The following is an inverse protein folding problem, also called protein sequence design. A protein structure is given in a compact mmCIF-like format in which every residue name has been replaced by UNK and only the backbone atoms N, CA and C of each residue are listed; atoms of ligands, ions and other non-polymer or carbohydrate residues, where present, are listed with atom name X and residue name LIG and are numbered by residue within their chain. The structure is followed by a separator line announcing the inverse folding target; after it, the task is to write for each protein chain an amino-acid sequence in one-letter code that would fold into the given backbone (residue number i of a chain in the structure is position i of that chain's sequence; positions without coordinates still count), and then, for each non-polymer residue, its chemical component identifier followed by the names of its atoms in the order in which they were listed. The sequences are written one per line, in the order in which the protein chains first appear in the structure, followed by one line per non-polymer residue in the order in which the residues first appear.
data_IF_395946098024
#
_entry.id   IF_395946098024
#
_cell.length_a   1.000
_cell.length_b   1.000
_cell.length_c   1.000
_cell.angle_alpha   90.00
_cell.angle_beta   90.00
_cell.angle_gamma   90.00
#
_symmetry.space_group_name_H-M   'P 1'
#
loop_
_entity.id
_entity.type
_entity.pdbx_description
1 polymer ?
#
# COMPACT_ATOMS: atom_id res chain seq x y z
N UNK A 1 3.85 17.28 7.47
CA UNK A 1 2.78 16.54 7.35
C UNK A 1 1.76 16.83 5.74
N UNK A 2 1.64 16.19 4.74
CA UNK A 2 1.00 16.52 3.66
C UNK A 2 -0.16 17.30 3.98
N UNK A 3 -0.48 18.34 3.38
CA UNK A 3 -1.70 19.24 3.51
C UNK A 3 -2.70 19.09 3.17
N UNK A 4 -3.81 18.20 3.46
CA UNK A 4 -4.82 17.85 2.61
C UNK A 4 -6.13 18.58 2.38
N UNK A 5 -6.71 19.23 1.11
CA UNK A 5 -7.72 19.97 1.09
C UNK A 5 -8.63 19.86 1.53
N UNK A 6 -9.37 20.49 2.14
CA UNK A 6 -10.94 20.14 2.65
C UNK A 6 -11.66 20.71 2.23
N UNK A 7 -11.48 21.18 1.44
CA UNK A 7 -12.89 22.20 0.34
C UNK A 7 -13.88 20.71 -0.20
N UNK A 8 -14.63 20.89 -0.13
CA UNK A 8 -15.94 19.56 -0.79
C UNK A 8 -15.45 18.93 -2.16
N UNK A 9 -15.68 17.85 -2.47
CA UNK A 9 -15.49 17.57 -3.74
C UNK A 9 -16.49 16.41 -4.17
N UNK A 10 -17.09 16.16 -5.39
CA UNK A 10 -18.31 15.66 -6.02
C UNK A 10 -17.35 14.12 -6.01
N UNK A 11 -17.76 13.06 -6.22
CA UNK A 11 -17.79 12.01 -6.58
C UNK A 11 -17.37 11.74 -7.56
N UNK A 12 -17.32 12.35 -9.06
CA UNK A 12 -16.70 12.35 -10.30
C UNK A 12 -15.79 13.49 -10.28
N UNK A 13 -15.32 13.78 -9.23
CA UNK A 13 -13.97 14.61 -9.20
C UNK A 13 -13.17 14.40 -8.31
N UNK A 14 -13.22 13.37 -7.74
CA UNK A 14 -12.54 12.47 -6.48
C UNK A 14 -12.14 11.40 -7.67
N UNK A 15 -13.40 10.75 -8.69
CA UNK A 15 -12.91 9.54 -9.32
C UNK A 15 -11.93 10.08 -10.58
N UNK A 16 -11.94 11.41 -10.92
CA UNK A 16 -11.25 12.07 -11.91
C UNK A 16 -9.77 12.42 -11.11
N UNK A 17 -9.53 12.56 -10.26
CA UNK A 17 -8.13 12.77 -9.64
C UNK A 17 -7.69 11.89 -9.26
N UNK A 18 -8.03 10.21 -8.89
CA UNK A 18 -7.80 9.19 -8.91
C UNK A 18 -7.34 8.67 -9.91
N UNK A 19 -8.16 8.46 -11.05
CA UNK A 19 -7.91 8.07 -12.85
C UNK A 19 -6.72 9.35 -13.15
N UNK A 20 -6.64 10.22 -12.96
CA UNK A 20 -5.37 11.29 -13.58
C UNK A 20 -4.18 10.83 -12.77
N UNK A 21 -4.35 11.14 -11.44
CA UNK A 21 -2.67 10.54 -10.51
C UNK A 21 -2.91 8.53 -11.48
N UNK A 22 -3.57 8.45 -11.66
CA UNK A 22 -3.30 6.53 -12.34
C UNK A 22 -2.71 6.41 -13.76
N UNK A 23 -2.80 7.64 -14.26
CA UNK A 23 -2.25 7.79 -15.75
C UNK A 23 -1.17 7.72 -15.55
N UNK A 24 -0.40 8.72 -14.51
CA UNK A 24 1.07 8.89 -14.12
C UNK A 24 1.86 7.61 -13.50
N UNK A 25 0.93 6.43 -13.59
CA UNK A 25 1.72 5.34 -12.81
C UNK A 25 2.12 4.75 -13.83
N UNK A 26 1.82 4.88 -15.19
CA UNK A 26 2.33 4.27 -16.67
C UNK A 26 3.85 4.27 -16.81
N UNK A 27 4.27 5.60 -16.32
CA UNK A 27 6.07 5.87 -16.58
C UNK A 27 6.37 5.00 -15.62
N UNK A 28 6.28 4.76 -14.32
CA UNK A 28 6.91 4.21 -13.52
C UNK A 28 7.03 2.26 -13.39
N UNK A 29 6.02 2.39 -13.98
CA UNK A 29 5.70 1.22 -14.17
C UNK A 29 6.33 0.71 -15.90
N UNK A 30 6.08 1.18 -16.96
CA UNK A 30 7.25 1.17 -17.70
C UNK A 30 8.65 1.00 -17.37
N UNK A 31 9.15 2.05 -16.37
CA UNK A 31 10.40 1.61 -16.04
C UNK A 31 11.34 0.57 -15.01
N UNK A 32 10.46 -0.07 -14.66
CA UNK A 32 10.08 -1.14 -13.61
C UNK A 32 10.65 -2.43 -14.41
N UNK A 33 9.48 -2.30 -15.86
CA UNK A 33 9.75 -3.17 -16.63
C UNK A 33 10.84 -2.94 -17.95
N UNK A 34 11.05 -2.07 -18.16
CA UNK A 34 12.60 -1.61 -18.98
C UNK A 34 13.37 -1.88 -18.03
N UNK A 35 13.65 -1.75 -16.77
CA UNK A 35 14.48 -1.80 -15.97
C UNK A 35 14.89 -3.16 -15.70
N UNK A 36 14.09 -4.24 -15.46
CA UNK A 36 13.40 -5.44 -15.40
C UNK A 36 13.86 -6.09 -16.60
N UNK A 37 14.01 -5.67 -17.78
CA UNK A 37 13.90 -6.57 -19.24
C UNK A 37 15.69 -6.53 -19.24
N UNK A 38 16.41 -5.39 -18.94
CA UNK A 38 17.72 -4.83 -18.69
C UNK A 38 18.62 -5.75 -17.97
N UNK A 39 17.79 -6.13 -17.08
CA UNK A 39 18.45 -7.20 -15.64
C UNK A 39 18.36 -8.59 -16.53
N UNK A 40 17.22 -8.89 -16.92
CA UNK A 40 17.07 -10.00 -17.82
C UNK A 40 18.59 -10.25 -18.54
N UNK A 41 18.60 -8.91 -19.88
CA UNK A 41 19.80 -9.38 -20.86
C UNK A 41 21.14 -9.04 -20.20
N UNK A 42 21.45 -8.61 -19.24
CA UNK A 42 22.70 -8.31 -18.43
C UNK A 42 22.58 -9.76 -18.01
N UNK A 43 21.75 -10.31 -17.51
CA UNK A 43 21.75 -11.52 -16.80
C UNK A 43 22.19 -12.60 -17.92
N UNK A 44 21.45 -12.49 -19.07
CA UNK A 44 22.48 -13.49 -20.46
C UNK A 44 23.30 -13.47 -20.34
N UNK A 45 24.11 -11.72 -20.46
CA UNK A 45 25.96 -11.90 -20.50
C UNK A 45 26.90 -12.58 -19.41
N UNK A 46 26.20 -12.30 -18.69
CA UNK A 46 26.30 -13.51 -17.62
C UNK A 46 27.21 -14.47 -17.73
N UNK A 47 25.79 -15.17 -18.36
CA UNK A 47 26.03 -16.67 -18.22
C UNK A 47 27.13 -17.04 -19.80
N UNK A 48 27.25 -15.72 -20.46
CA UNK A 48 27.94 -15.79 -21.53
C UNK A 48 29.46 -15.51 -21.28
N UNK A 49 29.83 -14.54 -20.23
CA UNK A 49 30.91 -13.86 -20.07
C UNK A 49 31.34 -13.38 -18.68
N UNK A 50 31.36 -14.12 -17.48
CA UNK A 50 31.65 -13.83 -16.28
C UNK A 50 32.19 -12.52 -15.94
N UNK A 51 32.77 -12.59 -16.44
CA UNK A 51 34.98 -11.88 -15.88
C UNK A 51 34.07 -10.10 -16.07
N UNK A 52 32.96 -9.54 -17.33
CA UNK A 52 33.13 -8.86 -17.36
C UNK A 52 32.25 -7.23 -16.57
N UNK A 53 33.45 -6.43 -16.12
CA UNK A 53 32.66 -5.34 -14.91
C UNK A 53 31.15 -4.58 -15.31
N UNK A 54 31.43 -4.01 -17.03
CA UNK A 54 30.06 -4.13 -17.46
C UNK A 54 29.01 -4.29 -17.19
N UNK A 55 29.07 -5.91 -16.81
CA UNK A 55 27.97 -6.64 -16.58
C UNK A 55 27.56 -5.77 -14.77
N UNK A 56 28.31 -5.78 -13.62
CA UNK A 56 28.11 -5.00 -12.52
C UNK A 56 27.33 -3.99 -12.79
N UNK A 57 28.49 -3.23 -13.28
CA UNK A 57 27.61 -1.72 -13.76
C UNK A 57 26.08 -1.92 -14.68
N UNK A 58 25.78 -2.65 -15.47
CA UNK A 58 24.31 -2.52 -16.01
C UNK A 58 23.70 -2.96 -15.26
N UNK A 59 23.75 -4.18 -14.52
CA UNK A 59 23.29 -4.48 -13.08
C UNK A 59 22.80 -3.37 -11.94
N UNK A 60 23.53 -2.78 -11.95
CA UNK A 60 23.56 -1.68 -10.81
C UNK A 60 22.90 -0.81 -11.21
N UNK A 61 23.21 -0.23 -12.58
CA UNK A 61 21.94 0.91 -12.83
C UNK A 61 20.47 0.13 -12.83
N UNK A 62 20.39 -1.17 -13.95
CA UNK A 62 18.75 -1.11 -13.87
C UNK A 62 18.31 -1.46 -12.45
N UNK A 63 19.22 -1.82 -11.11
CA UNK A 63 18.32 -2.17 -10.26
C UNK A 63 17.98 -0.45 -9.49
N UNK A 64 18.94 0.25 -9.75
CA UNK A 64 18.72 1.99 -9.22
C UNK A 64 17.86 2.33 -9.84
N UNK A 65 17.39 2.18 -11.23
CA UNK A 65 16.25 2.45 -12.24
C UNK A 65 14.87 1.96 -11.41
N UNK A 66 14.64 0.59 -11.25
CA UNK A 66 13.58 0.04 -10.50
C UNK A 66 13.55 0.47 -9.05
N UNK A 67 14.65 0.55 -8.16
CA UNK A 67 14.19 1.12 -7.16
C UNK A 67 13.51 2.74 -7.16
N UNK A 68 13.94 3.65 -8.13
CA UNK A 68 13.83 4.70 -8.19
C UNK A 68 12.24 5.11 -8.57
N UNK A 69 11.47 4.11 -9.55
CA UNK A 69 10.64 3.97 -10.16
C UNK A 69 9.33 3.25 -8.79
N UNK A 70 10.39 2.28 -8.23
CA UNK A 70 8.97 2.15 -6.95
C UNK A 70 9.58 3.26 -5.94
N UNK A 71 9.98 3.90 -5.54
CA UNK A 71 10.42 4.86 -4.86
C UNK A 71 8.92 6.14 -5.74
N UNK A 72 9.21 6.14 -6.93
CA UNK A 72 8.03 7.07 -7.63
C UNK A 72 6.38 6.97 -7.41
N UNK A 73 6.36 5.22 -7.18
CA UNK A 73 5.58 4.68 -7.28
C UNK A 73 5.05 5.13 -6.09
N UNK A 74 5.50 4.81 -4.63
CA UNK A 74 5.48 4.97 -3.51
C UNK A 74 4.94 6.68 -3.15
N UNK A 75 5.68 7.81 -3.77
CA UNK A 75 5.19 8.56 -3.72
C UNK A 75 3.65 9.41 -4.74
N UNK A 76 3.74 8.49 -6.18
CA UNK A 76 2.35 8.91 -6.59
C UNK A 76 1.23 8.51 -5.21
N UNK A 77 1.38 7.34 -5.05
CA UNK A 77 0.51 6.66 -3.99
C UNK A 77 -0.06 7.06 -3.02
N UNK A 78 0.66 7.97 -2.22
CA UNK A 78 0.25 8.77 -1.10
C UNK A 78 -0.37 9.92 -1.58
N UNK A 79 -0.48 10.55 -2.62
CA UNK A 79 -1.00 11.70 -3.16
C UNK A 79 -2.50 11.39 -3.23
N UNK A 80 -3.02 10.23 -3.80
CA UNK A 80 -4.79 10.08 -4.32
C UNK A 80 -5.29 9.21 -3.02
N UNK A 81 -4.57 8.99 -2.36
CA UNK A 81 -5.39 8.05 -0.79
C UNK A 81 -4.72 8.41 0.20
N UNK A 82 -5.35 7.98 1.57
CA UNK A 82 -5.10 8.70 2.74
C UNK A 82 -4.36 7.25 2.98
N UNK A 83 -3.57 6.77 3.88
CA UNK A 83 -2.51 5.49 4.47
C UNK A 83 -2.28 5.50 5.17
N UNK A 84 -2.66 4.40 5.96
CA UNK A 84 -2.04 4.38 7.49
C UNK A 84 -1.36 2.93 7.17
N UNK A 85 0.13 2.85 7.45
CA UNK A 85 0.57 1.59 7.26
C UNK A 85 1.64 0.91 8.80
N UNK A 86 1.61 0.17 8.96
CA UNK A 86 2.03 -0.59 10.37
C UNK A 86 3.66 0.10 10.55
N UNK A 87 4.20 -0.11 11.82
CA UNK A 87 5.34 0.10 12.80
C UNK A 87 5.93 -0.36 11.96
N UNK A 88 7.27 0.64 11.57
CA UNK A 88 8.74 -0.11 10.86
C UNK A 88 8.66 -0.60 10.03
N UNK A 89 7.97 -0.58 9.00
CA UNK A 89 7.65 -0.70 7.51
C UNK A 89 8.73 -0.40 6.40
N UNK A 90 9.31 1.17 6.57
CA UNK A 90 10.38 1.70 6.29
C UNK A 90 12.01 0.47 6.11
N UNK A 91 11.83 -0.25 7.57
CA UNK A 91 13.09 -1.26 7.66
C UNK A 91 12.62 -2.21 7.37
N UNK A 92 11.52 -2.80 6.79
CA UNK A 92 11.22 -3.52 6.18
C UNK A 92 11.46 -3.95 4.67
N UNK A 93 11.88 -2.50 3.99
CA UNK A 93 12.04 -2.41 2.76
C UNK A 93 13.77 -2.50 2.70
N UNK A 94 14.28 -1.87 3.56
CA UNK A 94 15.41 -2.15 3.80
C UNK A 94 16.16 -3.55 3.95
N UNK A 95 15.08 -4.60 4.05
CA UNK A 95 15.31 -5.94 4.58
C UNK A 95 15.81 -6.89 3.35
N UNK A 96 14.14 -6.18 2.84
CA UNK A 96 13.63 -7.13 1.43
C UNK A 96 14.46 -6.78 0.44
N UNK A 97 14.97 -5.66 0.22
CA UNK A 97 15.39 -5.15 -1.40
C UNK A 97 16.72 -5.78 -0.97
N UNK A 98 17.94 -5.72 -0.15
CA UNK A 98 19.29 -6.34 0.11
C UNK A 98 18.78 -8.18 -0.05
N UNK A 99 17.74 -8.55 0.81
CA UNK A 99 17.76 -10.23 0.41
C UNK A 99 17.56 -10.33 -0.80
N UNK A 100 16.50 -9.50 -1.66
CA UNK A 100 16.05 -10.03 -3.18
C UNK A 100 17.18 -9.54 -4.01
N UNK A 101 17.93 -9.15 -3.84
CA UNK A 101 19.66 -8.84 -4.71
C UNK A 101 20.14 -9.85 -4.13
N UNK A 102 20.36 -10.51 -2.51
CA UNK A 102 21.50 -11.36 -2.48
C UNK A 102 20.80 -12.67 -2.94
N UNK A 103 19.52 -12.81 -2.67
CA UNK A 103 18.85 -14.39 -3.20
C UNK A 103 19.36 -14.25 -4.89
N UNK A 104 19.02 -13.02 -5.47
CA UNK A 104 19.42 -12.55 -6.97
C UNK A 104 21.05 -13.17 -7.47
N UNK A 105 22.10 -12.59 -7.02
CA UNK A 105 23.17 -13.05 -6.81
C UNK A 105 23.63 -14.10 -6.65
N UNK A 106 22.93 -15.00 -5.41
CA UNK A 106 23.25 -16.57 -4.96
C UNK A 106 22.53 -17.41 -6.09
N UNK A 107 21.40 -16.68 -6.52
CA UNK A 107 20.73 -18.15 -7.45
C UNK A 107 21.72 -17.24 -9.17
N UNK A 108 22.04 -16.50 -9.53
CA UNK A 108 22.93 -15.93 -10.44
C UNK A 108 24.34 -16.56 -10.55
N UNK A 109 24.90 -16.92 -9.40
CA UNK A 109 26.36 -17.38 -8.80
C UNK A 109 26.11 -19.03 -8.76
N UNK A 110 24.97 -19.56 -7.90
CA UNK A 110 24.82 -20.43 -7.76
C UNK A 110 24.28 -21.19 -8.81
N UNK A 111 23.82 -21.10 -9.62
CA UNK A 111 23.16 -21.40 -10.87
C UNK A 111 24.60 -21.85 -12.18
N UNK A 112 25.53 -20.72 -12.24
CA UNK A 112 26.24 -21.25 -12.91
C UNK A 112 27.81 -21.86 -12.30
N UNK A 113 28.06 -21.73 -11.29
CA UNK A 113 29.65 -22.10 -10.98
C UNK A 113 28.79 -23.32 -9.80
N UNK A 114 27.89 -23.18 -8.93
CA UNK A 114 27.93 -24.50 -8.50
C UNK A 114 27.45 -25.42 -8.49
N UNK A 115 26.33 -25.26 -9.34
CA UNK A 115 25.92 -26.45 -10.39
C UNK A 115 26.48 -26.98 -11.38
N UNK A 116 27.50 -26.71 -11.58
CA UNK A 116 28.61 -26.89 -12.49
C UNK A 116 29.88 -28.04 -11.97
N UNK A 117 30.08 -27.30 -10.58
CA UNK A 117 30.80 -28.11 -9.40
C UNK A 117 30.08 -29.42 -9.04
N UNK A 118 29.06 -29.54 -9.13
CA UNK A 118 28.46 -30.90 -8.61
C UNK A 118 27.59 -31.79 -10.25
N UNK A 119 28.76 -31.51 -11.32
CA UNK A 119 28.12 -32.07 -12.81
C UNK A 119 26.98 -31.80 -13.27
N UNK A 120 26.33 -30.56 -13.05
CA UNK A 120 24.89 -30.94 -13.68
C UNK A 120 25.01 -29.99 -14.02
N UNK A 121 24.85 -29.87 -15.50
CA UNK A 121 24.72 -29.28 -17.11
C UNK A 121 23.41 -28.59 -16.85
N UNK A 122 23.08 -27.45 -16.82
CA UNK A 122 21.59 -26.95 -16.61
C UNK A 122 21.76 -26.38 -17.84
N UNK A 123 20.85 -26.66 -18.87
CA UNK A 123 20.51 -26.07 -20.25
C UNK A 123 20.39 -25.03 -20.03
N UNK A 124 21.01 -23.89 -20.58
CA UNK A 124 20.84 -22.14 -20.73
C UNK A 124 19.37 -21.64 -20.80
N UNK A 125 18.35 -22.26 -21.25
CA UNK A 125 16.79 -21.98 -21.53
C UNK A 125 16.32 -21.71 -20.02
N UNK A 126 16.70 -22.72 -18.97
CA UNK A 126 16.54 -23.03 -17.33
C UNK A 126 17.61 -22.19 -16.34
N UNK A 127 18.18 -22.03 -17.24
CA UNK A 127 18.85 -21.02 -16.01
C UNK A 127 18.18 -19.78 -16.35
N UNK A 128 17.65 -19.25 -18.01
CA UNK A 128 17.32 -17.88 -18.09
C UNK A 128 15.72 -17.62 -17.27
N UNK A 129 14.71 -19.10 -17.45
CA UNK A 129 13.90 -19.05 -16.36
C UNK A 129 13.78 -19.11 -15.22
N UNK A 130 14.38 -19.49 -14.68
CA UNK A 130 14.75 -18.99 -12.84
C UNK A 130 15.10 -17.64 -12.91
N UNK A 131 15.80 -17.12 -13.70
CA UNK A 131 16.00 -15.62 -13.58
C UNK A 131 15.00 -14.78 -13.55
N UNK A 132 14.26 -15.02 -14.52
CA UNK A 132 12.65 -14.43 -14.53
C UNK A 132 11.70 -14.52 -13.46
N UNK A 133 11.60 -16.29 -13.17
CA UNK A 133 10.87 -16.46 -12.34
C UNK A 133 11.22 -15.85 -10.93
N UNK A 134 12.87 -15.44 -10.45
CA UNK A 134 13.33 -14.77 -9.34
C UNK A 134 12.80 -13.32 -9.47
N UNK A 135 13.19 -12.64 -10.41
CA UNK A 135 12.56 -11.12 -10.48
C UNK A 135 11.04 -11.26 -10.09
N UNK A 136 10.30 -11.87 -11.17
CA UNK A 136 9.14 -12.02 -10.63
C UNK A 136 8.20 -12.16 -9.36
N UNK A 137 9.01 -13.72 -8.70
CA UNK A 137 8.89 -13.53 -7.42
C UNK A 137 8.88 -12.51 -6.19
N UNK A 138 10.36 -12.06 -7.06
CA UNK A 138 10.54 -10.90 -5.93
C UNK A 138 9.56 -9.42 -6.20
N UNK A 139 9.18 -9.17 -6.99
CA UNK A 139 7.84 -8.32 -7.27
C UNK A 139 6.65 -9.20 -6.93
N UNK A 140 6.53 -10.09 -6.81
CA UNK A 140 5.04 -10.52 -6.03
C UNK A 140 5.79 -10.02 -4.75
N UNK A 141 7.00 -10.30 -3.82
CA UNK A 141 6.81 -10.63 -2.79
C UNK A 141 7.02 -8.72 -2.22
N UNK A 142 7.57 -8.40 -2.94
CA UNK A 142 7.29 -6.73 -2.74
C UNK A 142 5.82 -6.38 -3.13
N UNK A 143 5.17 -6.35 -3.81
CA UNK A 143 3.65 -6.22 -4.33
C UNK A 143 2.31 -6.61 -3.00
N UNK A 144 3.55 -8.30 -2.49
CA UNK A 144 2.47 -8.63 -1.25
C UNK A 144 2.82 -7.60 0.35
N UNK A 145 4.26 -7.60 -0.26
CA UNK A 145 4.71 -7.24 1.07
C UNK A 145 3.98 -5.35 1.63
N UNK A 146 4.10 -4.44 0.25
CA UNK A 146 2.97 -3.27 0.35
C UNK A 146 1.75 -3.91 0.92
N UNK A 147 0.82 -4.69 0.32
CA UNK A 147 -0.15 -5.18 0.86
C UNK A 147 -0.31 -4.96 2.51
N UNK A 148 0.49 -6.52 2.75
CA UNK A 148 0.33 -6.60 4.04
C UNK A 148 1.01 -5.84 5.02
N UNK A 149 1.63 -4.64 4.77
CA UNK A 149 1.91 -3.60 5.50
C UNK A 149 1.04 -2.60 6.04
N UNK A 150 -0.04 -2.74 4.74
CA UNK A 150 -0.96 -1.53 4.69
C UNK A 150 -2.40 -1.98 5.98
N UNK A 151 -3.02 -0.96 6.55
CA UNK A 151 -3.50 -0.83 7.86
C UNK A 151 -4.74 -0.40 7.31
N UNK A 152 -4.68 0.72 7.17
CA UNK A 152 -6.41 1.51 6.79
C UNK A 152 -5.51 1.87 4.90
N UNK A 153 -6.71 2.12 4.07
CA UNK A 153 -6.47 3.36 3.22
C UNK A 153 -8.09 3.71 2.82
N UNK A 154 -8.23 5.35 2.77
CA UNK A 154 -9.14 6.10 2.13
C UNK A 154 -9.08 6.51 0.92
N UNK A 155 -9.70 6.35 -0.09
CA UNK A 155 -10.13 7.22 -1.29
C UNK A 155 -11.27 7.27 -1.77
N UNK A 156 -11.24 7.35 -3.17
CA UNK A 156 -12.78 7.63 -4.24
C UNK A 156 -13.07 6.32 -3.81
N UNK A 157 -12.83 4.88 -3.98
CA UNK A 157 -13.16 3.60 -4.04
C UNK A 157 -13.98 3.62 -2.47
N UNK A 158 -13.40 4.48 -1.17
CA UNK A 158 -13.94 3.63 -0.13
C UNK A 158 -13.25 3.86 1.26
N UNK A 159 -13.48 3.15 2.35
CA UNK A 159 -12.67 3.37 2.94
C UNK A 159 -12.53 1.30 3.36
N UNK A 160 -11.01 1.25 3.46
CA UNK A 160 -10.80 0.05 3.32
C UNK A 160 -9.55 0.04 4.71
N UNK A 161 -10.28 -0.74 5.83
CA UNK A 161 -9.32 -1.61 6.48
C UNK A 161 -8.84 -2.58 6.21
N UNK A 162 -7.39 -2.67 6.44
CA UNK A 162 -7.09 -4.15 5.91
C UNK A 162 -6.71 -5.13 6.51
N UNK A 163 -8.05 -5.34 7.56
CA UNK A 163 -7.84 -6.19 8.17
C UNK A 163 -9.17 -7.59 7.80
N UNK A 164 -9.03 -8.72 8.12
CA UNK A 164 -9.24 -9.96 7.72
C UNK A 164 -11.19 -9.81 8.00
N UNK A 165 -11.72 -8.57 6.86
CA UNK A 165 -13.15 -8.21 7.53
C UNK A 165 -13.09 -8.44 5.81
N UNK A 166 -14.38 -9.23 5.49
CA UNK A 166 -14.76 -9.24 4.25
C UNK A 166 -15.52 -8.29 3.72
N UNK A 167 -15.48 -7.14 3.98
CA UNK A 167 -16.11 -5.68 4.04
C UNK A 167 -15.54 -5.18 2.52
N UNK A 168 -16.19 -4.64 1.72
CA UNK A 168 -15.23 -4.71 0.30
C UNK A 168 -14.93 -3.02 0.60
N UNK A 169 -15.56 -2.41 1.47
CA UNK A 169 -15.14 -0.73 1.88
C UNK A 169 -15.52 0.13 1.15
N UNK A 170 -16.77 0.14 0.35
CA UNK A 170 -16.88 1.13 -0.49
C UNK A 170 -17.63 1.99 0.07
N UNK A 171 -17.94 2.77 -0.54
CA UNK A 171 -18.72 4.33 0.01
C UNK A 171 -20.05 3.95 -0.04
N UNK A 172 -20.61 3.18 -0.87
CA UNK A 172 -21.87 2.96 -0.70
C UNK A 172 -22.43 1.94 0.63
N UNK A 173 -21.58 1.22 1.05
CA UNK A 173 -21.86 0.29 1.99
C UNK A 173 -21.61 1.17 4.19
N UNK A 174 -20.75 2.25 3.83
CA UNK A 174 -20.57 3.10 4.91
C UNK A 174 -21.28 4.32 4.80
N UNK A 175 -21.91 4.22 6.06
CA UNK A 175 -22.46 5.40 6.49
C UNK A 175 -21.83 6.43 7.76
N UNK A 176 -21.35 6.16 8.13
CA UNK A 176 -20.77 6.92 9.15
C UNK A 176 -18.94 6.59 9.84
N UNK A 177 -18.15 6.91 10.29
CA UNK A 177 -17.14 6.34 10.96
C UNK A 177 -16.88 6.72 12.37
N UNK A 178 -16.49 6.28 12.88
CA UNK A 178 -16.32 6.09 15.00
C UNK A 178 -14.46 6.11 15.02
N UNK A 179 -14.04 7.39 15.63
CA UNK A 179 -12.45 7.04 16.01
C UNK A 179 -12.63 7.51 17.36
N UNK A 180 -11.59 6.62 18.06
CA UNK A 180 -11.23 6.37 19.33
C UNK A 180 -9.92 6.11 19.91
N UNK A 181 -9.43 7.13 20.54
CA UNK A 181 -8.57 7.16 21.04
C UNK A 181 -8.08 6.20 22.24
N UNK A 182 -6.68 5.33 21.95
CA UNK A 182 -6.11 4.25 23.42
C UNK A 182 -4.90 4.54 23.34
N UNK A 183 -4.32 3.98 24.38
CA UNK A 183 -2.85 4.40 24.77
C UNK A 183 -2.16 3.92 23.60
N UNK A 184 -1.48 5.01 23.16
CA UNK A 184 -0.52 4.42 22.03
C UNK A 184 -1.05 4.63 20.19
N UNK A 185 -2.64 4.46 20.61
CA UNK A 185 -3.12 3.91 19.17
C UNK A 185 -4.46 4.83 19.28
N UNK A 186 -5.01 4.35 17.96
CA UNK A 186 -6.33 5.09 17.26
C UNK A 186 -7.09 3.87 16.73
N UNK A 187 -8.28 3.75 17.22
CA UNK A 187 -9.13 2.74 16.42
C UNK A 187 -10.17 3.42 15.44
N UNK A 188 -10.25 2.85 14.15
CA UNK A 188 -11.04 3.16 13.64
C UNK A 188 -12.22 2.46 13.35
N UNK A 189 -13.38 2.79 13.40
CA UNK A 189 -14.13 1.62 12.84
C UNK A 189 -15.22 2.62 12.26
N UNK A 190 -15.92 1.47 11.13
CA UNK A 190 -16.69 2.03 10.52
C UNK A 190 -18.51 1.73 10.26
N UNK A 191 -19.33 2.73 10.82
CA UNK A 191 -20.84 2.33 10.68
C UNK A 191 -21.27 2.20 9.13
N UNK A 192 -21.99 0.66 8.89
CA UNK A 192 -22.55 0.01 7.46
C UNK A 192 -23.78 0.84 7.38
N UNK A 193 -24.03 0.71 6.32
CA UNK A 193 -25.64 0.97 5.48
C UNK A 193 -26.37 -0.44 6.21
N UNK A 194 -27.61 0.08 6.33
CA UNK A 194 -28.64 -1.23 7.13
C UNK A 194 -28.81 -2.12 5.83
N UNK A 195 -28.25 -3.23 6.23
CA UNK A 195 -29.19 -4.14 5.10
C UNK A 195 -27.54 -5.01 4.79
N UNK A 196 -26.22 -4.55 4.95
CA UNK A 196 -24.93 -4.94 4.66
C UNK A 196 -24.48 -6.12 5.57
N UNK A 197 -24.03 -7.30 4.67
CA UNK A 197 -24.00 -8.31 4.95
C UNK A 197 -22.58 -8.05 5.21
N UNK A 198 -22.38 -8.83 6.68
CA UNK A 198 -20.34 -8.55 6.82
C UNK A 198 -20.26 -9.47 8.28
N UNK A 199 -19.02 -10.05 7.68
CA UNK A 199 -18.59 -10.98 8.77
C UNK A 199 -17.86 -9.81 9.76
N UNK A 200 -18.19 -9.69 10.96
CA UNK A 200 -17.49 -9.08 11.83
C UNK A 200 -16.09 -9.48 12.33
N UNK A 201 -15.31 -8.60 12.93
CA UNK A 201 -13.87 -8.46 12.99
C UNK A 201 -14.08 -9.18 14.35
N UNK A 202 -13.22 -10.09 14.75
CA UNK A 202 -12.79 -10.89 16.24
C UNK A 202 -12.55 -10.07 17.00
N UNK A 203 -12.71 -9.75 18.27
CA UNK A 203 -12.64 -8.75 19.22
C UNK A 203 -11.19 -9.01 19.55
N UNK A 204 -10.43 -8.18 19.95
CA UNK A 204 -9.30 -8.28 20.22
C UNK A 204 -9.20 -7.49 21.95
N UNK A 205 -8.39 -8.17 22.57
CA UNK A 205 -7.85 -7.04 23.84
C UNK A 205 -7.66 -5.42 23.77
N UNK A 206 -8.35 -4.71 24.48
CA UNK A 206 -7.95 -3.44 24.36
C UNK A 206 -8.89 -2.71 23.21
N UNK A 207 -9.50 -3.49 22.01
CA UNK A 207 -10.45 -2.69 21.70
C UNK A 207 -11.82 -2.52 22.47
N UNK A 208 -12.02 -1.25 21.49
CA UNK A 208 -13.24 -0.22 22.41
C UNK A 208 -14.49 -0.17 21.64
N UNK A 209 -14.21 -0.17 19.73
CA UNK A 209 -14.96 -0.49 19.07
C UNK A 209 -15.74 -1.70 18.84
N UNK A 210 -15.97 -2.11 19.68
CA UNK A 210 -16.39 -3.66 19.51
C UNK A 210 -17.72 -3.94 19.77
N UNK A 211 -18.45 -3.02 19.19
CA UNK A 211 -19.82 -3.49 18.48
C UNK A 211 -20.37 -2.23 17.00
N UNK A 212 -18.68 -2.48 16.43
CA UNK A 212 -18.91 -1.66 15.18
C UNK A 212 -18.18 -3.46 14.29
N UNK A 213 -18.63 -3.64 13.37
CA UNK A 213 -18.28 -5.18 13.08
C UNK A 213 -17.14 -4.70 11.64
N UNK A 214 -16.76 -3.73 11.50
CA UNK A 214 -15.61 -2.98 10.51
C UNK A 214 -15.00 -2.17 11.76
N UNK A 215 -13.58 -2.89 12.06
CA UNK A 215 -13.11 -1.65 12.89
C UNK A 215 -11.50 -2.45 12.55
N UNK A 216 -10.07 -1.07 12.86
CA UNK A 216 -8.63 -1.64 12.38
C UNK A 216 -8.06 -0.60 13.67
N UNK A 217 -7.04 -1.24 14.29
CA UNK A 217 -6.38 -0.45 15.33
C UNK A 217 -4.77 0.16 14.35
N UNK A 218 -5.13 1.03 14.74
CA UNK A 218 -3.86 2.15 14.42
C UNK A 218 -2.52 2.80 15.09
N UNK A 219 -1.59 2.82 14.95
CA UNK A 219 -0.61 3.70 15.22
C UNK A 219 -1.45 5.22 15.50
N UNK A 220 -1.25 5.58 16.59
CA UNK A 220 -1.70 7.01 16.88
C UNK A 220 -0.80 7.95 16.14
N UNK A 221 0.35 7.83 16.18
CA UNK A 221 1.70 8.72 15.48
C UNK A 221 1.14 8.30 13.53
N UNK A 222 0.63 7.89 13.54
CA UNK A 222 0.18 7.60 11.94
C UNK A 222 -0.92 8.46 11.64
N UNK A 223 -1.84 8.22 12.46
CA UNK A 223 -3.39 8.95 11.93
C UNK A 223 -3.08 10.47 12.02
N UNK A 224 -4.21 10.55 11.18
CA UNK A 224 -4.26 12.15 10.90
C UNK A 224 -5.62 12.38 10.88
N UNK A 225 -5.66 13.52 11.45
CA UNK A 225 -7.19 13.56 11.51
C UNK A 225 -7.54 14.30 10.66
N UNK A 226 -7.02 15.35 10.00
CA UNK A 226 -7.27 15.97 8.71
C UNK A 226 -6.99 14.89 7.18
N UNK A 227 -5.89 14.42 7.20
CA UNK A 227 -6.10 13.03 6.29
C UNK A 227 -7.53 12.08 6.36
N UNK A 228 -8.58 12.04 7.50
CA UNK A 228 -9.16 11.33 7.51
C UNK A 228 -10.31 12.15 7.00
N UNK A 229 -10.50 13.54 7.07
CA UNK A 229 -11.61 14.23 6.94
C UNK A 229 -11.85 14.39 4.71
N UNK A 230 -10.17 14.32 4.83
CA UNK A 230 -9.75 14.22 3.18
C UNK A 230 -10.16 13.50 3.02
N UNK A 231 -10.46 11.84 3.31
CA UNK A 231 -10.66 11.07 2.74
C UNK A 231 -11.97 10.62 2.69
N UNK A 232 -12.92 11.17 3.92
CA UNK A 232 -14.17 11.23 3.53
C UNK A 232 -14.55 12.15 2.60
N UNK A 233 -14.73 13.32 2.59
CA UNK A 233 -14.52 13.82 1.47
C UNK A 233 -14.30 13.15 -0.40
N UNK A 234 -13.93 12.23 -0.36
CA UNK A 234 -13.27 11.52 -1.02
C UNK A 234 -15.05 11.10 -1.84
N UNK A 235 -15.91 10.85 -0.68
CA UNK A 235 -16.90 9.77 -1.13
C UNK A 235 -17.97 10.99 -2.10
N UNK A 236 -17.60 12.09 -1.93
CA UNK A 236 -18.62 12.82 -2.61
C UNK A 236 -19.80 13.52 -1.87
N UNK A 237 -20.56 12.72 -0.70
CA UNK A 237 -21.24 12.60 0.15
C UNK A 237 -21.08 14.08 1.25
N UNK A 238 -22.39 14.17 1.44
CA UNK A 238 -22.45 14.94 2.80
C UNK A 238 -23.22 14.95 3.78
N UNK A 239 -23.46 13.22 4.14
CA UNK A 239 -24.14 13.15 5.47
C UNK A 239 -23.56 12.04 5.76
N UNK A 240 -22.17 11.73 5.59
CA UNK A 240 -21.49 10.53 6.29
C UNK A 240 -20.61 11.25 7.32
N UNK A 241 -20.75 11.07 8.89
CA UNK A 241 -20.45 11.70 9.88
C UNK A 241 -19.06 11.25 10.51
N UNK A 242 -18.35 11.87 11.17
CA UNK A 242 -16.44 11.54 11.54
C UNK A 242 -17.41 11.67 13.04
N UNK A 243 -17.06 10.42 13.49
CA UNK A 243 -17.57 10.46 15.52
C UNK A 243 -16.54 10.57 16.23
N UNK A 244 -15.91 11.22 17.24
CA UNK A 244 -15.11 10.57 17.82
C UNK A 244 -15.97 10.45 19.65
N UNK A 245 -15.18 8.68 19.77
CA UNK A 245 -16.14 7.79 20.86
C UNK A 245 -15.15 8.23 22.20
N UNK A 246 -15.25 9.15 23.05
CA UNK A 246 -14.64 8.99 24.01
C UNK A 246 -15.18 8.10 25.50
N UNK A 247 -14.49 8.62 26.89
CA UNK A 247 -15.29 7.77 27.55
C UNK A 247 -15.86 8.38 28.06
N UNK A 248 -16.30 9.83 27.81
CA UNK A 248 -17.57 10.49 28.11
C UNK A 248 -18.78 10.57 27.17
N UNK A 249 -18.48 9.88 25.72
CA UNK A 249 -19.80 9.87 25.07
C UNK A 249 -19.08 9.44 23.54
N UNK A 250 -20.33 10.16 22.88
CA UNK A 250 -19.87 10.12 21.53
C UNK A 250 -19.83 12.04 21.26
N UNK A 251 -18.83 12.24 20.28
CA UNK A 251 -18.77 13.52 19.82
C UNK A 251 -18.78 13.77 18.80
N UNK A 252 -19.73 14.33 17.83
CA UNK A 252 -19.49 14.58 16.48
C UNK A 252 -18.56 15.57 16.05
N UNK A 253 -17.60 15.15 15.11
CA UNK A 253 -16.22 15.81 14.51
C UNK A 253 -17.06 16.90 13.13
N UNK A 254 -17.50 16.38 12.81
CA UNK A 254 -18.76 17.23 11.63
C UNK A 254 -18.98 15.87 10.74
N UNK A 255 -19.47 16.57 9.25
CA UNK A 255 -19.87 15.55 7.86
C UNK A 255 -18.81 15.69 7.14
N UNK A 256 -18.83 14.79 6.35
CA UNK A 256 -17.98 14.74 4.74
C UNK A 256 -18.30 15.67 3.87
N UNK A 257 -17.59 16.39 3.45
CA UNK A 257 -17.99 17.49 2.26
C UNK A 257 -18.41 18.93 3.06
N UNK A 258 -18.53 18.74 4.10
CA UNK A 258 -19.41 19.93 5.50
C UNK A 258 -18.44 20.29 6.53
N UNK A 259 -17.35 20.51 7.00
CA UNK A 259 -16.05 20.51 7.70
C UNK A 259 -16.28 22.02 8.29
N UNK A 260 -16.40 22.56 7.37
CA UNK A 260 -16.43 24.53 8.24
C UNK A 260 -17.77 24.70 8.34
N UNK A 261 -19.10 24.02 8.24
CA UNK A 261 -20.09 23.95 8.85
C UNK A 261 -20.16 24.04 10.66
N UNK A 262 -20.30 25.04 11.38
CA UNK A 262 -21.03 24.92 12.61
C UNK A 262 -21.78 23.46 12.82
N UNK A 263 -21.08 22.58 13.64
CA UNK A 263 -21.69 21.92 14.15
C UNK A 263 -22.70 22.09 15.19
N UNK A 264 -24.13 22.88 14.81
CA UNK A 264 -24.84 23.29 15.60
C UNK A 264 -25.63 22.13 16.18
N UNK A 265 -25.64 22.19 17.43
CA UNK A 265 -26.25 21.52 18.94
C UNK A 265 -28.15 21.48 18.23
N UNK A 266 -28.53 19.69 17.55
CA UNK A 266 -29.27 19.86 17.33
C UNK A 266 -29.68 18.42 18.53
#
# INVERSE_FOLDING_TARGET
MARYSLEPVTREQAVAAKNAAFAKFRWPISLIAVGTLGLVIAGYNVVNDPGTEAFWVAAGICLAVVAAAMFWLKTLAKRWSYRITRRNTGLGWVIAIPAAFGAFVLIGWGSTEGLQALGVQIPRIVAIIILIVSIFAAMVVAAAYWGATLLFKGDAEGLMPMCRTHHDGSWETIDGVVVTTGLGTVEIGLILAPGVEVKPAKVKRGEVLTDLPVRVLVPDTRFDLEGMKWALNQSGRTDVPLIERTPEGHRLLGYSNRWNESTGSR
#
